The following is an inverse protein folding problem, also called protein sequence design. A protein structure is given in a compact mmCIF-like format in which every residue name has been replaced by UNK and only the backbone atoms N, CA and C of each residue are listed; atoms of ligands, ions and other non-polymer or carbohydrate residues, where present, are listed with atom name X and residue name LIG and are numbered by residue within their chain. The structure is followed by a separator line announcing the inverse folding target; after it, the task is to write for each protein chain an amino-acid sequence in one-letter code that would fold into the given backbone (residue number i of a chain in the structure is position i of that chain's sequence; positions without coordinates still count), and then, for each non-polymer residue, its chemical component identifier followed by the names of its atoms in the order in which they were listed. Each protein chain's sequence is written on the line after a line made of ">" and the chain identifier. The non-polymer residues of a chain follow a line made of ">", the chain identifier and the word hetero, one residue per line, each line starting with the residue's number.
data_IF_341081239910
#
_entry.id   IF_341081239910
#
_cell.length_a   1.000
_cell.length_b   1.000
_cell.length_c   1.000
_cell.angle_alpha   90.00
_cell.angle_beta   90.00
_cell.angle_gamma   90.00
#
_symmetry.space_group_name_H-M   'P 1'
#
loop_
_entity.id
_entity.type
_entity.pdbx_description
1 polymer ?
#
# COMPACT_ATOMS: atom_id res chain seq x y z
N UNK A 1 14.39 10.13 6.45
CA UNK A 1 13.93 11.58 5.70
C UNK A 1 13.42 12.42 6.33
N UNK A 2 14.23 13.59 6.60
CA UNK A 2 13.87 14.96 7.38
C UNK A 2 12.73 15.64 7.15
N UNK A 3 11.96 15.70 8.04
CA UNK A 3 10.52 16.46 7.86
C UNK A 3 10.67 18.20 8.42
N UNK A 4 10.32 18.83 7.32
CA UNK A 4 10.63 20.54 7.11
C UNK A 4 9.14 21.15 7.74
N UNK A 5 9.43 21.61 9.25
CA UNK A 5 8.39 21.69 9.86
C UNK A 5 7.67 23.36 9.49
N UNK A 6 8.74 23.95 8.78
CA UNK A 6 8.53 25.49 8.26
C UNK A 6 7.90 25.23 6.73
N UNK A 7 7.13 24.11 6.36
CA UNK A 7 6.68 23.79 4.82
C UNK A 7 5.35 23.25 5.45
N UNK A 8 5.41 22.24 6.62
CA UNK A 8 4.28 21.52 7.08
C UNK A 8 4.75 21.01 8.24
N UNK A 9 3.16 20.30 8.61
CA UNK A 9 3.55 19.62 10.48
C UNK A 9 3.04 18.13 9.81
N UNK A 10 3.67 17.30 9.97
CA UNK A 10 3.22 15.42 10.01
C UNK A 10 2.92 15.22 11.13
N UNK A 11 2.06 14.80 11.23
CA UNK A 11 1.36 13.85 12.40
C UNK A 11 1.43 12.33 12.38
N UNK A 12 1.56 11.30 13.55
CA UNK A 12 1.44 9.94 13.12
C UNK A 12 0.46 10.20 14.08
N UNK A 13 -0.74 9.50 13.89
CA UNK A 13 -2.00 9.29 14.43
C UNK A 13 -2.25 7.63 14.31
N UNK A 14 -2.46 7.43 15.70
CA UNK A 14 -3.34 6.15 15.62
C UNK A 14 -4.94 5.90 15.22
N UNK A 15 -5.46 4.70 15.64
CA UNK A 15 -6.99 5.13 15.40
C UNK A 15 -7.52 5.60 16.27
N UNK A 16 -7.57 6.15 17.25
CA UNK A 16 -8.00 6.96 18.16
C UNK A 16 -7.21 8.29 18.43
N UNK A 17 -6.78 8.92 16.78
CA UNK A 17 -6.80 9.67 16.70
C UNK A 17 -5.16 10.65 17.73
N UNK A 18 -4.47 9.60 18.78
CA UNK A 18 -3.61 9.78 19.69
C UNK A 18 -2.32 9.95 18.48
N UNK A 19 -1.47 10.96 19.06
CA UNK A 19 -0.33 10.81 18.33
C UNK A 19 0.57 9.37 18.73
N UNK A 20 1.69 8.84 18.03
CA UNK A 20 2.31 7.31 18.22
C UNK A 20 3.41 7.82 17.85
N UNK A 21 4.42 6.84 18.66
CA UNK A 21 5.62 6.91 17.96
C UNK A 21 5.67 5.60 17.07
N UNK A 22 4.91 4.80 17.30
CA UNK A 22 5.04 3.53 16.05
C UNK A 22 4.63 3.74 14.77
N UNK A 23 4.44 2.86 13.58
CA UNK A 23 4.08 3.12 12.40
C UNK A 23 2.28 3.26 12.35
N UNK A 24 1.84 4.33 12.11
CA UNK A 24 0.58 4.55 12.05
C UNK A 24 0.15 5.41 11.02
N UNK A 25 -1.49 6.28 11.02
CA UNK A 25 -1.51 6.96 9.95
C UNK A 25 -0.73 8.53 10.09
N UNK A 26 -0.08 8.60 8.64
CA UNK A 26 0.60 9.67 8.40
C UNK A 26 -0.68 11.05 8.05
N UNK A 27 -0.60 12.07 8.69
CA UNK A 27 -1.49 12.89 8.44
C UNK A 27 -1.06 14.60 8.43
N UNK A 28 -1.00 15.19 7.65
CA UNK A 28 -0.43 16.44 7.51
C UNK A 28 -1.01 17.74 7.24
N UNK A 29 -0.28 19.03 7.22
CA UNK A 29 -1.24 20.19 7.18
C UNK A 29 -0.11 21.20 6.98
N UNK A 30 -0.49 21.18 5.02
CA UNK A 30 0.82 22.23 4.03
C UNK A 30 0.66 23.76 4.94
N UNK A 31 1.36 24.35 4.89
CA UNK A 31 1.16 26.07 5.53
C UNK A 31 2.26 26.69 4.25
N UNK A 32 2.30 26.41 3.10
CA UNK A 32 2.73 27.46 1.96
C UNK A 32 1.46 27.18 1.01
N UNK A 33 0.60 26.50 0.55
CA UNK A 33 -0.68 26.44 0.01
C UNK A 33 -1.87 27.43 0.31
N UNK A 34 -1.89 28.62 -0.02
CA UNK A 34 -2.80 29.58 1.02
C UNK A 34 -4.54 29.55 -0.09
N UNK A 35 -4.49 29.02 -1.65
CA UNK A 35 -5.50 28.84 -2.44
C UNK A 35 -6.05 27.46 -1.92
N UNK A 36 -5.37 26.47 -1.66
CA UNK A 36 -6.01 25.14 -1.29
C UNK A 36 -5.33 23.93 -0.11
N UNK A 37 -5.45 25.41 1.33
CA UNK A 37 -4.97 24.93 2.43
C UNK A 37 -5.57 23.56 2.44
N UNK A 38 -4.33 22.39 2.83
CA UNK A 38 -4.74 20.85 3.29
C UNK A 38 -4.53 20.82 4.51
N UNK A 39 -5.46 20.90 5.73
CA UNK A 39 -4.98 21.04 7.21
C UNK A 39 -5.97 19.76 7.94
N UNK A 40 -4.73 19.09 8.64
CA UNK A 40 -5.05 17.71 8.78
C UNK A 40 -5.25 16.47 8.27
N UNK A 41 -4.69 16.80 7.07
CA UNK A 41 -5.32 15.42 5.76
C UNK A 41 -4.84 14.59 5.96
N UNK A 42 -5.46 13.40 6.00
CA UNK A 42 -4.89 12.03 5.73
C UNK A 42 -4.96 11.62 4.81
N UNK A 43 -3.28 11.41 4.45
CA UNK A 43 -2.60 11.19 3.35
C UNK A 43 -2.81 9.98 2.50
N UNK A 44 -3.05 8.85 3.93
CA UNK A 44 -3.39 7.56 3.61
C UNK A 44 -2.05 6.57 3.09
N UNK A 45 -1.20 7.42 3.83
CA UNK A 45 0.32 6.14 4.27
C UNK A 45 0.16 5.69 5.36
N UNK A 46 0.92 4.85 5.77
CA UNK A 46 1.37 4.80 7.23
C UNK A 46 2.74 4.48 6.98
N UNK A 47 3.27 5.37 8.35
CA UNK A 47 4.61 5.71 8.74
C UNK A 47 4.94 5.94 9.61
N UNK A 48 6.29 5.94 10.36
CA UNK A 48 6.60 6.17 11.86
C UNK A 48 7.76 7.54 11.55
N UNK A 49 7.61 8.63 12.65
CA UNK A 49 8.50 9.88 12.76
C UNK A 49 8.43 9.92 13.97
N UNK A 50 10.20 10.15 14.42
CA UNK A 50 10.11 10.43 15.91
C UNK A 50 11.64 11.54 15.61
N UNK A 51 12.06 12.22 16.43
CA UNK A 51 12.92 13.19 16.87
C UNK A 51 13.99 12.87 17.12
N UNK A 52 15.20 11.54 16.26
CA UNK A 52 16.19 10.72 16.78
C UNK A 52 17.16 11.94 15.80
N UNK A 53 18.65 11.96 16.16
CA UNK A 53 19.35 12.88 15.51
C UNK A 53 19.65 12.06 14.64
N UNK A 54 19.71 12.91 13.41
CA UNK A 54 19.68 11.96 11.93
C UNK A 54 21.75 12.63 11.94
N UNK A 55 22.22 11.48 11.49
CA UNK A 55 23.92 11.67 11.03
C UNK A 55 24.32 12.88 10.11
N UNK A 56 23.56 13.26 9.66
CA UNK A 56 23.70 15.05 8.85
C UNK A 56 23.52 15.82 9.25
N UNK A 57 23.64 15.41 10.65
CA UNK A 57 23.87 16.98 12.03
C UNK A 57 22.61 17.80 12.14
N UNK A 58 21.52 17.69 11.26
CA UNK A 58 20.73 18.46 11.46
C UNK A 58 19.23 18.17 12.77
N UNK A 59 18.83 18.98 13.18
CA UNK A 59 17.99 18.68 14.62
C UNK A 59 16.35 18.77 13.96
N UNK A 60 16.26 18.37 12.45
CA UNK A 60 15.08 18.17 12.44
C UNK A 60 13.95 16.78 12.46
N UNK A 61 12.72 16.92 12.96
CA UNK A 61 12.13 15.56 12.75
C UNK A 61 12.65 14.67 12.11
N UNK A 62 12.83 13.74 11.85
CA UNK A 62 12.83 12.61 10.66
C UNK A 62 11.79 11.69 10.75
N UNK A 63 11.15 11.24 9.07
CA UNK A 63 10.01 10.14 8.93
C UNK A 63 11.17 9.03 8.76
N UNK A 64 11.34 7.65 9.50
CA UNK A 64 11.89 7.05 9.98
C UNK A 64 11.91 5.77 8.73
N UNK A 65 10.34 5.39 8.94
CA UNK A 65 9.99 4.37 8.09
C UNK A 65 8.49 4.70 7.23
N UNK A 66 8.46 4.35 6.27
CA UNK A 66 7.07 4.31 5.24
C UNK A 66 7.01 2.68 4.86
N UNK A 67 5.92 2.57 5.14
CA UNK A 67 5.05 1.41 4.78
C UNK A 67 4.61 0.82 3.83
N UNK A 68 3.48 2.53 3.29
CA UNK A 68 2.85 2.33 2.39
C UNK A 68 1.46 2.37 2.53
N UNK A 69 0.90 2.44 1.12
CA UNK A 69 -1.11 3.13 1.51
C UNK A 69 -1.46 2.23 2.15
N UNK A 70 -2.16 2.61 3.79
CA UNK A 70 -3.01 1.73 4.53
C UNK A 70 -4.16 0.36 3.62
N UNK A 71 -4.66 0.88 2.34
CA UNK A 71 -5.54 0.15 1.86
C UNK A 71 -4.77 -0.68 0.77
N UNK A 72 -3.66 -0.67 0.53
CA UNK A 72 -2.84 -1.36 -0.68
C UNK A 72 -2.08 -2.93 -0.07
N UNK A 73 -2.27 -3.60 0.57
CA UNK A 73 -1.87 -4.29 2.10
C UNK A 73 -2.91 -5.89 1.74
N UNK A 74 -1.56 -6.49 2.16
CA UNK A 74 -2.36 -8.02 2.13
C UNK A 74 -1.40 -8.70 3.55
N UNK A 75 -2.27 -9.31 4.30
CA UNK A 75 -1.99 -10.20 5.88
C UNK A 75 -1.63 -11.56 5.85
N UNK A 76 -0.27 -11.79 5.57
CA UNK A 76 0.04 -12.90 5.85
C UNK A 76 -0.56 -13.66 7.06
N UNK A 77 -0.58 -15.80 7.28
CA UNK A 77 -0.49 -16.08 8.04
C UNK A 77 0.30 -16.06 9.59
N UNK A 78 1.46 -15.75 8.81
CA UNK A 78 2.40 -14.90 10.08
C UNK A 78 2.07 -14.03 10.63
N UNK A 79 1.26 -12.84 10.24
CA UNK A 79 1.09 -11.75 10.64
C UNK A 79 1.33 -10.58 10.12
N UNK A 80 2.29 -10.65 8.72
CA UNK A 80 3.17 -9.75 8.34
C UNK A 80 2.38 -9.03 7.27
N UNK A 81 2.33 -7.55 7.22
CA UNK A 81 1.42 -6.93 5.92
C UNK A 81 2.77 -6.73 5.05
N UNK A 82 2.14 -7.13 3.96
CA UNK A 82 2.56 -6.85 3.06
C UNK A 82 2.57 -5.60 1.69
N UNK A 83 2.65 -4.91 1.64
CA UNK A 83 2.80 -3.72 0.76
C UNK A 83 3.33 -3.72 -0.96
N UNK A 84 2.83 -3.04 -1.58
CA UNK A 84 3.82 -2.74 -3.07
C UNK A 84 3.70 -4.03 -3.79
N UNK A 85 2.71 -4.82 -3.82
CA UNK A 85 2.67 -5.86 -4.97
C UNK A 85 2.71 -6.02 -5.85
N UNK A 86 2.32 -4.56 -6.81
CA UNK A 86 2.80 -4.39 -8.38
C UNK A 86 3.74 -4.86 -9.02
N UNK A 87 4.77 -5.14 -8.54
CA UNK A 87 6.01 -5.90 -8.99
C UNK A 87 5.90 -6.99 -9.76
N UNK A 88 4.73 -8.11 -8.67
CA UNK A 88 4.60 -9.24 -9.33
C UNK A 88 4.18 -9.01 -10.68
N UNK A 89 3.23 -8.06 -11.18
CA UNK A 89 2.50 -7.85 -12.55
C UNK A 89 3.43 -7.60 -14.04
N UNK A 90 5.46 -7.18 -13.32
CA UNK A 90 6.24 -6.62 -14.40
C UNK A 90 6.41 -7.46 -15.38
N UNK A 91 6.39 -6.81 -16.61
CA UNK A 91 6.53 -7.71 -17.81
C UNK A 91 5.40 -8.45 -17.91
N UNK A 92 4.57 -8.65 -17.58
CA UNK A 92 2.90 -9.95 -18.03
C UNK A 92 2.42 -8.97 -18.87
N UNK A 93 1.88 -9.53 -19.64
CA UNK A 93 1.22 -8.95 -21.18
C UNK A 93 -0.37 -9.24 -20.73
N UNK A 94 -0.88 -8.61 -19.70
CA UNK A 94 -1.86 -8.04 -19.13
C UNK A 94 -2.22 -6.63 -19.08
N UNK A 95 -3.59 -6.45 -19.31
CA UNK A 95 -4.39 -4.64 -19.31
C UNK A 95 -4.38 -4.54 -17.97
N UNK A 96 -5.01 -5.43 -17.20
CA UNK A 96 -5.25 -4.82 -15.34
C UNK A 96 -5.01 -6.01 -14.82
N UNK A 97 -5.06 -5.93 -13.48
CA UNK A 97 -4.66 -7.06 -12.41
C UNK A 97 -4.99 -6.42 -10.93
N UNK A 98 -5.83 -7.37 -10.33
CA UNK A 98 -6.50 -7.10 -9.51
C UNK A 98 -6.31 -7.99 -8.15
N UNK A 99 -5.43 -7.79 -6.87
CA UNK A 99 -5.51 -8.90 -6.10
C UNK A 99 -6.29 -8.59 -4.77
N UNK A 100 -6.93 -9.90 -4.53
CA UNK A 100 -8.16 -10.29 -3.67
C UNK A 100 -7.54 -10.90 -2.08
N UNK A 101 -7.75 -10.51 -1.40
CA UNK A 101 -7.57 -11.31 0.13
C UNK A 101 -8.87 -11.77 0.48
N UNK A 102 -9.30 -12.99 0.63
CA UNK A 102 -10.72 -13.17 0.41
C UNK A 102 -10.45 -14.11 2.39
N UNK A 103 -9.01 -14.49 2.80
CA UNK A 103 -9.12 -14.87 4.44
C UNK A 103 -7.60 -14.92 4.19
N UNK A 104 -7.29 -15.21 5.45
CA UNK A 104 -5.42 -15.44 5.43
C UNK A 104 -5.45 -16.78 5.44
N UNK A 105 -5.71 -17.54 4.31
CA UNK A 105 -5.29 -18.87 3.56
C UNK A 105 -5.93 -18.69 2.00
N UNK A 106 -6.51 -17.43 1.74
CA UNK A 106 -6.98 -17.32 0.16
C UNK A 106 -6.67 -16.03 -0.39
N UNK A 107 -6.58 -16.19 -1.30
CA UNK A 107 -6.09 -14.83 -2.23
C UNK A 107 -6.69 -14.95 -3.71
N UNK A 108 -7.48 -14.47 -4.54
CA UNK A 108 -7.49 -14.37 -5.74
C UNK A 108 -6.98 -13.04 -6.36
N UNK A 109 -6.36 -14.32 -7.22
CA UNK A 109 -5.65 -12.54 -8.71
C UNK A 109 -7.15 -13.20 -10.18
N UNK A 110 -7.46 -11.22 -9.42
CA UNK A 110 -8.09 -11.09 -11.30
C UNK A 110 -7.17 -10.57 -11.82
N UNK A 111 -7.43 -11.22 -13.46
CA UNK A 111 -6.30 -10.94 -14.69
C UNK A 111 -7.25 -10.42 -15.61
N UNK A 112 -7.56 -9.14 -15.95
CA UNK A 112 -7.55 -8.62 -18.08
C UNK A 112 -6.40 -9.01 -18.48
N UNK A 113 -6.59 -10.30 -19.31
CA UNK A 113 -5.38 -10.49 -20.41
C UNK A 113 -5.39 -9.43 -21.51
N UNK A 114 -4.18 -9.62 -22.26
CA UNK A 114 -4.07 -8.85 -23.61
C UNK A 114 -4.04 -10.28 -24.54
N UNK A 115 -4.38 -10.50 -25.65
CA UNK A 115 -3.93 -11.10 -26.63
C UNK A 115 -2.56 -11.71 -26.31
N UNK A 116 -1.94 -11.68 -26.15
CA UNK A 116 -0.05 -12.33 -26.03
C UNK A 116 0.11 -12.83 -24.63
N UNK A 117 -1.14 -12.96 -24.03
CA UNK A 117 -1.31 -13.47 -22.75
C UNK A 117 -1.50 -15.20 -23.16
N UNK A 118 -0.34 -15.62 -22.24
CA UNK A 118 -0.07 -17.50 -22.04
C UNK A 118 -0.05 -18.02 -20.65
N UNK A 119 -0.57 -19.40 -20.27
CA UNK A 119 -1.08 -20.01 -18.94
C UNK A 119 0.43 -19.73 -18.29
N UNK A 120 2.05 -19.64 -18.90
CA UNK A 120 2.87 -19.47 -18.08
C UNK A 120 2.64 -18.27 -17.18
N UNK A 121 2.37 -17.45 -17.77
CA UNK A 121 2.41 -15.98 -17.33
C UNK A 121 1.77 -15.77 -16.22
N UNK A 122 0.29 -16.83 -15.84
CA UNK A 122 -0.51 -17.38 -14.55
C UNK A 122 0.19 -17.42 -13.76
N UNK A 123 1.18 -18.92 -14.06
CA UNK A 123 2.18 -19.12 -13.44
C UNK A 123 3.56 -18.41 -12.76
N UNK A 124 3.60 -17.79 -13.53
CA UNK A 124 4.83 -16.96 -12.79
C UNK A 124 4.16 -16.05 -12.10
N UNK A 125 3.24 -15.25 -12.45
CA UNK A 125 2.32 -14.25 -10.91
C UNK A 125 2.58 -14.99 -9.95
N UNK A 126 1.81 -16.04 -10.24
CA UNK A 126 1.20 -17.01 -8.73
C UNK A 126 2.54 -17.27 -7.80
N UNK A 127 3.48 -17.80 -8.66
CA UNK A 127 5.16 -18.00 -8.20
C UNK A 127 5.39 -16.66 -7.41
N UNK A 128 5.50 -15.32 -8.41
CA UNK A 128 6.31 -14.28 -7.71
C UNK A 128 4.99 -14.05 -6.23
N UNK A 129 3.91 -13.97 -6.14
CA UNK A 129 3.35 -13.73 -5.37
C UNK A 129 3.69 -14.42 -3.34
N UNK A 130 3.56 -16.04 -4.11
CA UNK A 130 3.69 -17.01 -3.38
C UNK A 130 5.30 -16.37 -2.28
N UNK A 131 6.45 -16.53 -3.11
CA UNK A 131 7.38 -16.12 -2.66
C UNK A 131 7.66 -14.54 -2.04
N UNK A 132 6.62 -14.00 -2.04
CA UNK A 132 6.55 -12.65 -0.88
C UNK A 132 5.90 -13.01 0.39
N UNK A 133 4.17 -13.42 -0.13
CA UNK A 133 3.54 -13.95 0.93
C UNK A 133 4.05 -15.17 1.67
N UNK A 134 4.52 -16.16 1.41
CA UNK A 134 4.28 -17.35 1.90
C UNK A 134 3.27 -18.70 1.21
N UNK A 135 3.32 -19.62 1.99
CA UNK A 135 2.30 -20.80 1.54
C UNK A 135 0.98 -20.28 2.15
N UNK A 136 0.31 -19.97 0.65
CA UNK A 136 -1.11 -19.20 0.79
C UNK A 136 -1.62 -20.29 -0.35
N UNK A 137 -2.97 -20.32 -0.59
CA UNK A 137 -3.82 -20.94 -1.54
C UNK A 137 -4.45 -19.86 -2.25
N UNK A 138 -3.35 -19.64 -3.73
CA UNK A 138 -3.98 -18.81 -5.15
C UNK A 138 -4.36 -18.85 -5.65
N UNK A 139 -5.74 -18.79 -6.11
CA UNK A 139 -6.54 -18.75 -7.35
C UNK A 139 -6.21 -17.57 -8.49
N UNK A 140 -6.47 -18.10 -10.00
CA UNK A 140 -6.51 -17.24 -10.85
C UNK A 140 -7.44 -17.18 -11.45
N UNK A 141 -7.94 -16.17 -11.89
CA UNK A 141 -9.39 -15.80 -12.77
C UNK A 141 -9.03 -15.14 -13.70
N UNK A 142 -9.33 -15.34 -14.96
CA UNK A 142 -8.95 -13.69 -16.23
C UNK A 142 -10.81 -13.49 -16.53
N UNK A 143 -10.55 -12.74 -16.56
CA UNK A 143 -11.84 -11.96 -16.83
C UNK A 143 -11.77 -10.04 -17.80
N UNK A 144 -13.33 -9.98 -18.18
CA UNK A 144 -13.03 -8.66 -19.41
C UNK A 144 -12.72 -7.58 -18.52
N UNK A 145 -13.08 -7.46 -17.80
CA UNK A 145 -13.16 -5.81 -16.79
C UNK A 145 -12.98 -6.29 -14.99
N UNK A 146 -11.68 -5.47 -14.73
CA UNK A 146 -12.18 -5.42 -13.05
C UNK A 146 -13.16 -4.34 -12.66
N UNK A 147 -14.05 -4.84 -11.53
CA UNK A 147 -14.88 -3.82 -11.22
C UNK A 147 -14.26 -2.49 -10.54
N UNK A 148 -14.71 -1.28 -10.97
CA UNK A 148 -14.20 0.14 -10.24
C UNK A 148 -15.24 0.16 -9.07
N UNK A 149 -14.99 0.91 -7.75
CA UNK A 149 -15.90 1.13 -6.76
C UNK A 149 -17.31 2.05 -7.28
N UNK A 150 -18.05 2.46 -6.28
CA UNK A 150 -19.27 3.29 -6.80
C UNK A 150 -18.83 4.96 -7.61
N UNK A 151 -17.46 5.40 -6.49
CA UNK A 151 -17.00 6.77 -6.99
C UNK A 151 -16.24 6.68 -8.46
N UNK A 152 -16.06 5.44 -9.02
CA UNK A 152 -14.85 4.71 -10.31
C UNK A 152 -13.52 4.74 -9.68
N UNK A 153 -13.31 4.87 -8.47
CA UNK A 153 -12.11 4.37 -8.30
C UNK A 153 -11.62 2.82 -8.05
N UNK A 154 -10.14 2.62 -9.14
CA UNK A 154 -9.41 1.29 -9.41
C UNK A 154 -8.97 1.36 -8.11
N UNK A 155 -9.29 -0.29 -7.78
CA UNK A 155 -8.71 -0.68 -6.29
C UNK A 155 -7.66 -1.82 -6.88
N UNK A 156 -6.26 -2.08 -6.39
CA UNK A 156 -5.73 -2.69 -7.00
C UNK A 156 -5.42 -3.91 -5.66
N UNK A 157 -5.36 -3.70 -4.79
CA UNK A 157 -5.43 -4.66 -3.55
C UNK A 157 -6.12 -4.39 -2.72
N UNK A 158 -7.28 -5.42 -2.64
CA UNK A 158 -8.72 -5.57 -1.77
C UNK A 158 -8.55 -7.08 -0.22
N UNK A 159 -8.19 -6.16 0.83
CA UNK A 159 -8.38 -7.38 1.67
C UNK A 159 -9.94 -7.45 2.48
N UNK A 160 -10.05 -8.78 2.97
CA UNK A 160 -11.49 -8.57 3.80
C UNK A 160 -10.89 -8.99 4.98
N UNK A 161 -10.07 -9.38 5.27
CA UNK A 161 -9.01 -9.57 6.51
C UNK A 161 -9.00 -8.27 7.42
N UNK A 162 -9.66 -8.09 8.43
CA UNK A 162 -9.47 -7.03 9.39
C UNK A 162 -9.18 -7.53 10.76
#
# INVERSE_FOLDING_TARGET
>A
MHISPEVGLIEILDEQENMTEIVANIVATGLLNADMPLIRYEVGDRGQANNNQCQCGRILPVLNKVEGRANDLIVTKDGRNIFWLNPIFNDMPIIEAQIVQTSLEHILIRIVPTSNYIAINGKTIIKRLLDRVGEMNVELELIEHIPRTTNGKFRAVISHVQ
#
